data_IF_298473042879
#
_entry.id   IF_298473042879
#
_cell.length_a   1.000
_cell.length_b   1.000
_cell.length_c   1.000
_cell.angle_alpha   90.00
_cell.angle_beta   90.00
_cell.angle_gamma   90.00
#
_symmetry.space_group_name_H-M   'P 1'
#
loop_
_entity.id
_entity.type
_entity.pdbx_description
1 polymer ?
#
# COMPACT_ATOMS: atom_id res chain seq x y z
N UNK A 1 -9.67 -10.93 -16.12
CA UNK A 1 -8.64 -10.98 -15.76
C UNK A 1 -8.50 -12.23 -14.28
N UNK A 2 -8.14 -13.13 -14.14
CA UNK A 2 -8.21 -14.31 -13.10
C UNK A 2 -7.98 -13.59 -11.55
N UNK A 3 -8.50 -14.22 -10.82
CA UNK A 3 -7.66 -13.88 -9.32
C UNK A 3 -6.03 -14.53 -8.96
N UNK A 4 -5.46 -13.77 -8.14
CA UNK A 4 -4.17 -14.62 -7.97
C UNK A 4 -4.28 -15.94 -6.48
N UNK A 5 -3.36 -16.50 -6.66
CA UNK A 5 -3.36 -17.35 -5.68
C UNK A 5 -2.35 -17.44 -4.98
N UNK A 6 -2.21 -18.37 -3.66
CA UNK A 6 -1.02 -18.25 -3.06
C UNK A 6 0.14 -19.39 -3.97
N UNK A 7 -0.29 -20.02 -4.49
CA UNK A 7 0.44 -20.85 -6.13
C UNK A 7 1.25 -19.88 -7.03
N UNK A 8 0.62 -18.65 -6.86
CA UNK A 8 0.86 -17.48 -8.11
C UNK A 8 2.10 -16.90 -7.65
N UNK A 9 2.44 -16.99 -6.14
CA UNK A 9 3.92 -16.19 -5.86
C UNK A 9 3.43 -15.57 -4.64
N UNK A 10 4.55 -14.70 -4.24
CA UNK A 10 3.92 -13.80 -2.78
C UNK A 10 3.43 -12.83 -3.10
N UNK A 11 2.96 -11.81 -2.55
CA UNK A 11 1.97 -10.04 -1.96
C UNK A 11 2.79 -9.77 -1.54
N UNK A 12 3.15 -8.36 -1.94
CA UNK A 12 3.76 -7.67 -1.51
C UNK A 12 2.55 -6.69 -0.91
N UNK A 13 2.98 -6.07 0.55
CA UNK A 13 2.07 -5.17 1.11
C UNK A 13 2.57 -3.90 1.56
N UNK A 14 2.66 -2.43 0.62
CA UNK A 14 3.88 -1.46 1.48
C UNK A 14 2.65 -0.61 2.46
N UNK A 15 3.45 -0.14 3.09
CA UNK A 15 2.72 0.77 4.16
C UNK A 15 2.42 -0.85 5.07
N UNK A 16 3.06 -1.71 5.36
CA UNK A 16 2.53 -2.97 6.22
C UNK A 16 2.82 -3.10 7.47
N UNK A 17 3.25 -2.03 8.39
CA UNK A 17 3.48 -1.54 9.86
C UNK A 17 2.63 -0.97 10.05
N UNK A 18 0.94 -0.14 9.70
CA UNK A 18 0.26 0.75 9.53
C UNK A 18 -0.96 -0.24 9.91
N UNK A 19 -1.58 0.87 10.46
CA UNK A 19 -2.98 0.07 11.33
C UNK A 19 -3.75 -0.73 10.04
N UNK A 20 -3.76 -0.33 8.88
CA UNK A 20 -4.51 -1.17 7.63
C UNK A 20 -3.78 -2.10 7.20
N UNK A 21 -2.35 -2.01 7.09
CA UNK A 21 -1.24 -2.32 6.32
C UNK A 21 -1.13 -3.73 7.28
N UNK A 22 -0.93 -3.99 8.52
CA UNK A 22 -0.94 -5.10 9.36
C UNK A 22 -2.31 -6.14 9.43
N UNK A 23 -3.53 -5.31 9.10
CA UNK A 23 -4.43 -6.17 9.12
C UNK A 23 -4.46 -7.18 7.92
N UNK A 24 -4.34 -6.48 6.57
CA UNK A 24 -3.90 -6.54 5.39
C UNK A 24 -3.32 -7.90 5.24
N UNK A 25 -1.99 -7.52 5.86
CA UNK A 25 -0.85 -8.88 6.42
C UNK A 25 -1.56 -10.16 6.80
N UNK A 26 -1.99 -10.07 7.32
CA UNK A 26 -2.61 -10.90 8.43
C UNK A 26 -4.12 -11.74 7.49
N UNK A 27 -4.59 -11.11 6.96
CA UNK A 27 -5.60 -11.58 6.43
C UNK A 27 -4.98 -12.05 4.86
N UNK A 28 -3.88 -11.79 4.35
CA UNK A 28 -3.19 -12.81 3.62
C UNK A 28 -2.84 -13.67 4.01
N UNK A 29 -2.15 -13.68 5.09
CA UNK A 29 -1.41 -14.90 5.73
C UNK A 29 -2.74 -15.90 6.38
N UNK A 30 -3.83 -15.60 6.99
CA UNK A 30 -4.85 -16.23 6.79
C UNK A 30 -5.32 -17.11 5.49
N UNK A 31 -5.50 -17.02 4.35
CA UNK A 31 -5.56 -17.20 3.09
C UNK A 31 -4.07 -18.16 2.57
N UNK A 32 -2.91 -17.77 3.34
CA UNK A 32 -2.17 -19.08 2.74
C UNK A 32 -1.01 -18.51 1.70
N UNK A 33 -1.16 -17.00 2.05
CA UNK A 33 0.10 -16.38 1.11
C UNK A 33 1.49 -16.19 1.76
N UNK A 34 2.45 -16.51 0.92
CA UNK A 34 3.76 -15.52 1.48
C UNK A 34 3.59 -13.87 1.76
N UNK A 35 3.70 -13.59 2.16
CA UNK A 35 3.53 -11.94 2.29
C UNK A 35 4.80 -11.53 2.58
N UNK A 36 5.34 -10.12 1.80
CA UNK A 36 6.49 -9.00 2.16
C UNK A 36 6.05 -8.07 2.30
N UNK A 37 6.15 -7.75 3.53
CA UNK A 37 5.86 -6.76 4.63
C UNK A 37 7.43 -5.70 3.99
N UNK A 38 6.23 -4.66 3.38
CA UNK A 38 7.25 -3.42 3.03
C UNK A 38 6.86 -2.41 3.98
N UNK A 39 8.00 -2.09 4.69
CA UNK A 39 8.38 -0.92 6.00
C UNK A 39 9.42 -0.41 6.20
N UNK A 40 9.03 0.79 6.50
CA UNK A 40 10.23 2.01 6.15
C UNK A 40 11.55 1.59 6.76
N UNK A 41 11.98 1.51 8.49
CA UNK A 41 12.85 0.95 8.73
C UNK A 41 12.56 -0.53 9.56
N UNK A 42 12.91 -1.41 9.52
CA UNK A 42 13.07 -3.13 10.38
C UNK A 42 13.66 -3.27 11.34
N UNK A 43 14.63 -1.89 11.59
CA UNK A 43 15.36 -2.28 12.58
C UNK A 43 14.42 -1.60 14.27
N UNK A 44 13.40 -1.01 14.22
CA UNK A 44 12.65 -0.28 14.60
C UNK A 44 11.47 -1.38 15.54
N UNK A 45 11.72 -2.25 16.84
CA UNK A 45 10.97 -3.18 17.46
C UNK A 45 9.40 -2.82 17.41
N UNK A 46 9.14 -1.91 18.17
CA UNK A 46 8.14 -1.05 18.65
C UNK A 46 7.25 -1.10 17.11
N UNK A 47 8.06 -0.65 15.94
CA UNK A 47 6.98 -0.90 14.51
C UNK A 47 7.22 -2.10 13.68
N UNK A 48 7.66 -2.92 14.23
CA UNK A 48 7.93 -4.28 13.17
C UNK A 48 7.12 -5.83 13.78
N UNK A 49 7.32 -5.42 15.57
CA UNK A 49 7.39 -6.83 15.97
C UNK A 49 5.82 -7.36 15.73
N UNK A 50 4.57 -6.60 15.80
CA UNK A 50 3.46 -7.14 15.45
C UNK A 50 3.58 -7.90 14.22
N UNK A 51 4.36 -7.62 13.03
CA UNK A 51 4.12 -8.10 12.20
C UNK A 51 4.55 -9.83 12.27
N UNK A 52 6.31 -10.05 12.73
CA UNK A 52 7.11 -10.77 12.91
C UNK A 52 6.21 -12.08 13.79
N UNK A 53 5.51 -11.13 15.19
CA UNK A 53 4.67 -12.11 15.80
C UNK A 53 3.41 -12.98 15.43
N UNK A 54 3.20 -12.24 13.64
CA UNK A 54 2.34 -13.55 13.02
C UNK A 54 2.73 -14.64 12.54
N UNK A 55 3.79 -14.69 12.41
CA UNK A 55 4.83 -16.12 12.20
C UNK A 55 4.69 -17.38 13.31
N UNK A 56 4.54 -16.79 14.49
CA UNK A 56 4.42 -17.57 16.04
C UNK A 56 2.44 -18.02 15.84
N UNK A 57 2.02 -17.96 15.27
CA UNK A 57 0.38 -17.90 15.19
C UNK A 57 0.32 -19.14 14.19
N UNK A 58 -0.44 -20.32 15.24
CA UNK A 58 -0.70 -21.60 14.28
C UNK A 58 -2.17 -21.82 13.81
N UNK A 59 -2.56 -20.47 13.43
CA UNK A 59 -3.72 -20.68 12.73
C UNK A 59 -3.67 -19.79 11.08
N UNK A 60 -2.49 -19.05 11.35
CA UNK A 60 -2.28 -18.58 9.69
C UNK A 60 -1.27 -20.07 9.16
N UNK A 61 -1.70 -20.10 8.23
CA UNK A 61 -1.00 -20.91 6.62
C UNK A 61 -0.34 -19.77 5.92
N UNK A 62 -0.05 -18.49 5.56
CA UNK A 62 1.09 -18.38 5.37
C UNK A 62 2.62 -17.33 6.08
N UNK A 63 3.56 -16.77 5.87
CA UNK A 63 4.04 -16.21 6.50
C UNK A 63 4.45 -14.87 6.08
N UNK A 64 4.87 -14.24 7.17
CA UNK A 64 5.63 -12.62 6.52
C UNK A 64 6.87 -12.21 6.22
N UNK A 65 7.31 -11.98 5.45
CA UNK A 65 9.34 -11.47 5.53
C UNK A 65 9.25 -9.92 5.46
N UNK A 66 10.13 -9.36 6.55
CA UNK A 66 10.37 -8.13 6.10
C UNK A 66 11.33 -6.98 5.08
N UNK A 67 10.14 -6.09 4.23
CA UNK A 67 11.70 -5.82 3.61
C UNK A 67 11.89 -4.61 4.09
N UNK A 68 12.87 -3.88 3.71
CA UNK A 68 13.08 -2.38 3.76
C UNK A 68 12.98 -1.34 2.66
N UNK A 69 11.69 -0.18 2.60
CA UNK A 69 11.59 -0.20 1.56
C UNK A 69 10.30 1.72 1.92
N UNK A 70 11.46 2.62 0.87
CA UNK A 70 10.50 4.22 1.53
C UNK A 70 9.84 4.52 0.08
N UNK A 71 8.74 5.15 0.31
CA UNK A 71 8.00 6.28 -0.87
C UNK A 71 8.42 7.02 -1.53
N UNK A 72 9.19 7.54 -0.90
CA UNK A 72 10.44 8.98 -1.13
C UNK A 72 11.55 8.80 -2.28
N UNK A 73 11.55 7.50 -2.10
CA UNK A 73 13.21 7.22 -2.39
C UNK A 73 12.78 6.05 -3.45
N UNK A 74 13.14 6.61 -5.10
CA UNK A 74 13.01 6.01 -6.43
C UNK A 74 13.74 4.44 -6.61
N UNK A 75 12.82 3.19 -6.49
CA UNK A 75 13.75 2.07 -6.77
C UNK A 75 13.67 1.45 -5.80
N UNK A 76 13.38 1.79 -4.35
CA UNK A 76 13.08 1.03 -3.42
C UNK A 76 12.62 -0.12 -3.57
N UNK A 77 11.49 -0.35 -4.08
CA UNK A 77 10.41 -1.35 -4.23
C UNK A 77 10.92 -2.32 -5.20
N UNK A 78 12.21 -1.99 -5.52
CA UNK A 78 12.44 -2.86 -6.89
C UNK A 78 12.61 -4.65 -5.91
N UNK A 79 13.75 -4.52 -5.40
CA UNK A 79 13.98 -5.69 -4.74
C UNK A 79 12.16 -6.61 -3.87
N UNK A 80 11.85 -6.11 -3.13
CA UNK A 80 10.50 -6.33 -2.49
C UNK A 80 9.33 -6.44 -3.36
N UNK A 81 9.17 -6.04 -4.77
CA UNK A 81 8.36 -6.40 -5.98
C UNK A 81 8.77 -7.39 -6.73
N UNK A 82 10.34 -7.66 -6.88
CA UNK A 82 11.07 -8.83 -7.59
C UNK A 82 10.35 -10.13 -7.53
N UNK A 83 9.24 -10.86 -8.43
CA UNK A 83 8.80 -12.10 -8.03
C UNK A 83 7.24 -12.51 -7.41
N UNK A 84 6.69 -10.88 -7.23
CA UNK A 84 5.55 -11.09 -6.50
C UNK A 84 4.94 -11.21 -7.84
N UNK A 85 3.51 -11.92 -7.52
CA UNK A 85 2.67 -12.11 -8.28
C UNK A 85 1.45 -10.94 -8.06
N UNK A 86 1.17 -10.37 -6.59
CA UNK A 86 0.35 -9.62 -6.43
C UNK A 86 0.96 -8.22 -5.51
N UNK A 87 0.34 -6.79 -5.75
CA UNK A 87 0.88 -5.43 -4.51
C UNK A 87 -0.42 -5.15 -3.88
N UNK A 88 -0.19 -4.65 -2.54
CA UNK A 88 -1.42 -4.20 -2.11
C UNK A 88 -0.59 -2.54 -1.49
N UNK A 89 -0.88 -1.65 -2.12
CA UNK A 89 -0.34 -0.18 -1.82
C UNK A 89 -1.22 -0.03 -0.81
N UNK A 90 -1.06 0.06 0.49
CA UNK A 90 -2.06 0.98 1.36
C UNK A 90 -0.65 1.92 2.22
N UNK A 91 0.37 2.16 1.52
CA UNK A 91 0.78 3.22 2.33
C UNK A 91 0.64 4.47 1.86
N UNK A 92 0.81 5.88 2.18
CA UNK A 92 1.12 7.11 2.23
C UNK A 92 1.77 7.84 2.89
N UNK A 93 2.14 8.62 2.49
CA UNK A 93 2.95 9.94 3.40
C UNK A 93 1.52 10.94 3.06
N UNK A 94 1.01 11.33 4.40
CA UNK A 94 0.45 12.21 5.03
C UNK A 94 1.19 13.39 5.17
N UNK A 95 1.50 14.62 4.41
CA UNK A 95 1.99 15.83 4.72
C UNK A 95 1.57 16.40 6.56
N UNK A 96 1.85 16.34 7.55
CA UNK A 96 1.70 16.85 8.90
C UNK A 96 2.27 17.90 8.80
N UNK A 97 2.27 19.36 9.06
CA UNK A 97 2.63 20.25 9.59
C UNK A 97 3.61 20.88 8.46
N UNK A 98 3.37 22.18 7.99
CA UNK A 98 4.17 23.02 7.16
C UNK A 98 3.85 22.87 5.55
N UNK A 99 3.61 22.11 4.99
CA UNK A 99 3.30 21.66 3.40
C UNK A 99 2.33 22.69 2.99
N UNK A 100 2.48 22.83 2.27
CA UNK A 100 1.22 23.58 1.09
C UNK A 100 0.54 22.59 0.25
N UNK A 101 -0.80 22.66 0.60
CA UNK A 101 -1.75 20.96 -0.57
C UNK A 101 -1.01 21.02 -2.10
N UNK A 102 -0.37 22.29 -2.76
CA UNK A 102 0.40 21.71 -3.70
C UNK A 102 1.52 20.72 -3.21
N UNK A 103 2.33 21.02 -2.75
CA UNK A 103 3.58 20.16 -2.03
C UNK A 103 3.01 19.04 -1.44
N UNK A 104 2.12 18.40 -0.52
CA UNK A 104 1.25 17.69 -0.74
C UNK A 104 0.67 16.73 -2.02
N UNK A 105 0.69 17.35 -2.46
CA UNK A 105 0.03 16.96 -3.90
C UNK A 105 1.03 16.45 -4.45
N UNK A 106 1.78 17.18 -4.93
CA UNK A 106 3.04 16.92 -5.65
C UNK A 106 3.92 15.70 -4.95
N UNK A 107 4.28 15.96 -3.79
CA UNK A 107 4.44 14.64 -3.27
C UNK A 107 4.23 12.95 -3.13
N UNK A 108 2.84 12.99 -2.37
CA UNK A 108 1.79 11.98 -3.05
C UNK A 108 1.57 12.01 -4.49
N UNK A 109 1.96 12.28 -5.39
CA UNK A 109 2.29 11.90 -6.77
C UNK A 109 3.06 11.02 -6.63
N UNK A 110 4.48 11.95 -7.05
CA UNK A 110 5.72 10.90 -6.98
C UNK A 110 5.89 10.00 -6.31
N UNK A 111 5.86 9.84 -5.00
CA UNK A 111 5.72 8.46 -4.10
C UNK A 111 4.75 7.49 -5.31
N UNK A 112 3.57 7.60 -5.55
CA UNK A 112 3.01 6.89 -6.12
C UNK A 112 3.28 6.34 -7.90
N UNK A 113 4.28 7.27 -8.20
CA UNK A 113 5.02 6.71 -9.36
C UNK A 113 6.16 6.02 -8.94
N UNK A 114 6.85 5.98 -8.00
CA UNK A 114 7.91 5.10 -7.98
C UNK A 114 7.37 4.16 -7.27
N UNK A 115 6.46 3.62 -6.46
CA UNK A 115 5.92 2.31 -6.38
C UNK A 115 5.36 1.60 -7.94
N UNK A 116 4.45 2.43 -8.63
CA UNK A 116 3.98 2.25 -10.12
C UNK A 116 5.45 1.75 -11.09
N UNK A 117 6.70 2.22 -10.89
CA UNK A 117 7.82 2.50 -11.72
C UNK A 117 8.19 0.66 -10.98
N UNK A 118 8.42 0.34 -10.05
CA UNK A 118 8.70 -0.79 -9.32
C UNK A 118 8.02 -1.49 -9.45
N UNK A 119 6.49 -1.84 -9.63
CA UNK A 119 5.86 -2.80 -10.19
C UNK A 119 6.04 -2.90 -11.64
N UNK A 120 6.18 -2.22 -12.44
CA UNK A 120 6.26 -2.11 -13.87
C UNK A 120 7.66 -2.57 -14.46
N UNK A 121 9.03 -2.48 -13.21
CA UNK A 121 10.62 -3.36 -13.10
C UNK A 121 10.16 -4.54 -12.69
N UNK A 122 9.37 -5.05 -12.08
CA UNK A 122 8.92 -6.46 -11.35
C UNK A 122 8.61 -7.51 -12.42
N UNK A 123 8.13 -6.86 -14.25
CA UNK A 123 7.48 -7.91 -14.51
C UNK A 123 6.64 -9.42 -14.37
N UNK A 124 6.60 -9.36 -13.58
CA UNK A 124 5.80 -10.32 -12.29
C UNK A 124 4.73 -10.21 -11.90
N UNK A 125 4.44 -8.93 -11.37
CA UNK A 125 3.00 -8.61 -10.74
C UNK A 125 1.98 -8.59 -11.65
N UNK A 126 0.85 -9.52 -11.44
CA UNK A 126 -0.58 -9.63 -12.14
C UNK A 126 -1.11 -9.02 -11.83
N UNK A 127 -1.19 -8.32 -10.25
CA UNK A 127 -2.64 -7.70 -9.50
C UNK A 127 -1.85 -6.66 -8.74
N UNK A 128 -2.14 -5.22 -8.82
CA UNK A 128 -1.84 -4.16 -8.71
C UNK A 128 -3.44 -3.42 -7.42
N UNK A 129 -3.35 -3.70 -6.61
CA UNK A 129 -4.21 -3.07 -5.19
C UNK A 129 -3.98 -1.85 -4.90
N UNK A 130 -5.18 -0.28 -5.30
CA UNK A 130 -4.49 0.50 -4.95
C UNK A 130 -5.35 1.26 -3.54
N UNK A 131 -5.35 1.91 -2.00
CA UNK A 131 -5.92 2.29 -1.21
C UNK A 131 -5.82 3.53 -1.61
N UNK A 132 -7.55 3.60 -2.30
CA UNK A 132 -7.65 5.28 -2.38
C UNK A 132 -8.62 5.44 -0.95
N UNK A 133 -8.90 7.13 -1.06
CA UNK A 133 -9.55 7.49 -0.26
C UNK A 133 -11.10 7.90 -0.45
N UNK A 134 -11.92 8.06 0.38
CA UNK A 134 -13.50 9.05 0.76
C UNK A 134 -13.12 10.39 -0.25
N UNK A 135 -11.49 10.81 0.55
CA UNK A 135 -11.47 12.27 -0.07
C UNK A 135 -11.31 11.91 -1.75
N UNK A 136 -11.29 11.35 -2.61
CA UNK A 136 -10.87 11.32 -3.69
C UNK A 136 -12.12 11.43 -4.72
N UNK A 137 -12.97 11.06 -3.88
CA UNK A 137 -14.53 11.29 -5.02
C UNK A 137 -15.77 12.11 -3.65
N UNK A 138 -14.85 12.08 -2.42
CA UNK A 138 -15.92 13.17 -1.49
C UNK A 138 -15.47 14.69 -1.96
N UNK A 139 -16.36 15.09 -2.43
CA UNK A 139 -16.38 16.59 -2.84
C UNK A 139 -17.55 17.36 -1.89
N UNK A 140 -18.15 18.83 -1.75
CA UNK A 140 -19.13 19.22 -1.35
C UNK A 140 -20.35 19.04 -2.31
N UNK A 141 -20.98 18.57 -1.97
CA UNK A 141 -22.58 18.15 -2.74
C UNK A 141 -23.85 18.44 -1.70
N UNK A 142 -24.90 19.11 -2.15
CA UNK A 142 -26.03 19.14 -1.99
C UNK A 142 -26.66 17.74 -0.23
N UNK A 143 -27.32 17.86 0.35
CA UNK A 143 -27.77 16.96 1.41
C UNK A 143 -28.25 16.11 0.91
N UNK A 144 -28.45 14.15 1.29
CA UNK A 144 -28.23 13.22 0.65
C UNK A 144 -28.16 13.20 -0.96
N UNK A 145 -26.77 13.83 -1.11
CA UNK A 145 -26.46 13.16 -2.73
C UNK A 145 -25.48 11.85 -2.19
N UNK A 146 -25.65 10.97 -3.04
CA UNK A 146 -24.96 9.71 -2.92
C UNK A 146 -23.45 9.68 -3.87
N UNK A 147 -22.46 9.31 -3.11
CA UNK A 147 -20.99 9.31 -4.06
C UNK A 147 -21.18 7.96 -4.70
N UNK A 148 -20.10 7.95 -5.89
CA UNK A 148 -20.40 6.94 -6.68
C UNK A 148 -18.58 6.51 -6.95
N UNK A 149 -18.00 5.97 -7.91
CA UNK A 149 -16.96 5.59 -8.30
C UNK A 149 -16.62 6.86 -9.70
N UNK A 150 -18.16 7.34 -10.27
CA UNK A 150 -17.81 8.51 -11.24
C UNK A 150 -18.02 10.31 -10.58
N UNK A 151 -17.73 10.40 -9.35
CA UNK A 151 -17.08 11.17 -8.73
C UNK A 151 -16.08 11.55 -8.19
N UNK A 152 -14.81 11.55 -9.27
CA UNK A 152 -14.07 11.86 -8.94
C UNK A 152 -13.70 13.25 -8.64
N UNK A 153 -12.91 13.91 -7.86
CA UNK A 153 -12.65 15.01 -7.46
C UNK A 153 -11.69 15.46 -8.79
N UNK A 154 -11.01 14.71 -9.77
CA UNK A 154 -10.26 15.08 -10.39
C UNK A 154 -8.47 15.79 -10.14
N UNK A 155 -8.02 16.59 -10.71
CA UNK A 155 -6.84 17.26 -10.51
C UNK A 155 -6.91 18.63 -9.61
N UNK A 156 -8.09 18.87 -9.38
CA UNK A 156 -8.41 19.96 -8.50
C UNK A 156 -8.08 20.44 -6.59
N UNK A 157 -6.52 20.50 -6.99
CA UNK A 157 -6.15 21.00 -5.68
C UNK A 157 -7.10 21.68 -4.54
N UNK A 158 -7.67 22.49 -5.45
CA UNK A 158 -8.75 23.61 -4.39
C UNK A 158 -9.50 23.00 -3.71
N UNK A 159 -9.83 21.59 -3.90
CA UNK A 159 -10.91 20.68 -3.69
C UNK A 159 -10.51 20.20 -2.11
N UNK A 160 -9.09 20.31 -1.70
CA UNK A 160 -9.07 20.17 -0.73
C UNK A 160 -8.28 21.39 1.02
N UNK A 161 -8.24 22.28 0.24
CA UNK A 161 -8.37 23.00 1.04
C UNK A 161 -9.68 23.23 1.82
#
# INVERSE_FOLDING_TARGET
MSAISPADGPVAVTGASGYIGSWIVRDLMEQGYEVRACVRDKSKPGKVEHLLALNEESDLRGDVTLFEADLGQPGSYDVPFAGCAGVIHAGAAVGYNKETPQQVYDGCFTENEHVLESVKHSGSVNRFVFTSSFAAVGHPRPPGYVFTEKDWCGDNVEAYK
#
